data_IF_198261028842
#
_entry.id   IF_198261028842
#
_cell.length_a   1.000
_cell.length_b   1.000
_cell.length_c   1.000
_cell.angle_alpha   90.00
_cell.angle_beta   90.00
_cell.angle_gamma   90.00
#
_symmetry.space_group_name_H-M   'P 1'
#
loop_
_entity.id
_entity.type
_entity.pdbx_description
1 polymer ?
#
# COMPACT_ATOMS: atom_id res chain seq x y z
N UNK A 1 -10.30 -13.39 -0.24
CA UNK A 1 -9.90 -12.46 0.14
C UNK A 1 -9.82 -10.94 -1.36
N UNK A 2 -10.49 -10.11 -0.50
CA UNK A 2 -10.10 -8.68 -1.80
C UNK A 2 -9.97 -7.26 -1.52
N UNK A 3 -9.30 -6.49 -1.97
CA UNK A 3 -8.95 -4.42 -1.59
C UNK A 3 -9.50 -3.74 -2.33
N UNK A 4 -10.26 -3.24 -2.23
CA UNK A 4 -10.87 -2.03 -2.85
C UNK A 4 -10.60 -0.67 -1.70
N UNK A 5 -10.44 0.22 -2.91
CA UNK A 5 -10.61 1.56 -2.03
C UNK A 5 -11.67 2.20 -2.04
N UNK A 6 -12.40 3.63 -0.75
CA UNK A 6 -13.26 3.96 -0.84
C UNK A 6 -13.12 5.29 -1.87
N UNK A 7 -11.66 5.77 -2.41
CA UNK A 7 -11.86 6.86 -3.59
C UNK A 7 -11.76 6.54 -4.61
N UNK A 8 -11.64 5.26 -4.72
CA UNK A 8 -11.48 5.34 -6.38
C UNK A 8 -11.76 3.39 -6.83
N UNK A 9 -12.12 3.38 -8.07
CA UNK A 9 -12.63 1.67 -8.22
C UNK A 9 -11.28 1.23 -8.87
N UNK A 10 -11.30 -0.32 -8.84
CA UNK A 10 -10.30 -1.01 -9.54
C UNK A 10 -9.95 -0.03 -11.02
N UNK A 11 -8.42 -0.48 -11.51
CA UNK A 11 -8.14 0.48 -12.35
C UNK A 11 -8.77 1.61 -13.11
N UNK A 12 -9.79 2.65 -12.20
CA UNK A 12 -9.64 3.83 -12.11
C UNK A 12 -8.48 5.01 -11.78
N UNK A 13 -9.15 6.12 -11.87
CA UNK A 13 -7.73 7.02 -11.56
C UNK A 13 -7.71 6.98 -9.93
N UNK A 14 -6.31 7.15 -9.76
CA UNK A 14 -6.47 8.15 -7.94
C UNK A 14 -6.40 9.37 -8.09
N UNK A 15 -6.89 9.76 -7.26
CA UNK A 15 -7.10 11.18 -6.97
C UNK A 15 -6.20 12.03 -6.34
N UNK A 16 -6.03 13.14 -7.14
CA UNK A 16 -4.51 14.18 -6.77
C UNK A 16 -3.96 14.35 -5.25
N UNK A 17 -5.24 14.12 -4.16
CA UNK A 17 -5.01 14.34 -2.79
C UNK A 17 -4.29 13.16 -2.58
N UNK A 18 -4.26 11.96 -3.06
CA UNK A 18 -3.38 10.74 -3.03
C UNK A 18 -1.52 10.95 -3.73
N UNK A 19 -1.43 11.92 -4.39
CA UNK A 19 -0.43 12.06 -5.06
C UNK A 19 0.71 13.15 -4.57
N UNK A 20 1.68 13.22 -5.22
CA UNK A 20 2.70 13.95 -5.06
C UNK A 20 2.33 15.59 -5.74
N UNK A 21 1.24 15.88 -6.18
CA UNK A 21 0.57 16.71 -6.45
C UNK A 21 0.11 17.47 -5.11
N UNK A 22 -0.74 16.25 -4.54
CA UNK A 22 -1.80 17.26 -3.63
C UNK A 22 -1.32 16.72 -1.90
N UNK A 23 -1.79 16.00 -1.16
CA UNK A 23 -1.40 15.66 0.37
C UNK A 23 -0.37 14.84 0.26
N UNK A 24 0.06 13.88 -0.87
CA UNK A 24 0.69 12.90 -0.55
C UNK A 24 0.31 11.33 0.76
N UNK A 25 -1.02 11.41 0.53
CA UNK A 25 -1.48 10.52 1.63
C UNK A 25 -1.80 9.14 1.55
N UNK A 26 -1.87 8.36 2.16
CA UNK A 26 -2.07 7.34 1.76
C UNK A 26 -3.50 6.74 1.50
N UNK A 27 -4.55 6.69 0.47
CA UNK A 27 -5.67 6.11 0.26
C UNK A 27 -6.65 5.12 1.72
N UNK A 28 -7.76 5.38 1.47
CA UNK A 28 -8.96 4.38 2.53
C UNK A 28 -8.68 3.34 1.74
N UNK A 29 -8.75 2.24 2.29
CA UNK A 29 -8.82 0.67 1.88
C UNK A 29 -10.00 -0.09 2.93
N UNK A 30 -10.97 -0.63 2.07
CA UNK A 30 -11.52 -1.70 2.28
C UNK A 30 -11.28 -3.11 2.42
N UNK A 31 -11.02 -4.30 3.11
CA UNK A 31 -10.59 -5.54 3.17
C UNK A 31 -11.51 -6.11 3.52
N UNK A 32 -11.71 -7.53 2.77
CA UNK A 32 -13.02 -8.46 2.84
C UNK A 32 -12.51 -10.05 2.83
N UNK A 33 -12.96 -10.69 2.68
CA UNK A 33 -12.87 -12.32 2.31
C UNK A 33 -11.77 -12.50 3.11
N UNK A 34 -11.30 -12.07 4.61
CA UNK A 34 -9.96 -12.47 5.01
C UNK A 34 -9.77 -14.12 5.44
N UNK A 35 -9.00 -14.65 4.63
CA UNK A 35 -8.99 -16.07 5.21
C UNK A 35 -9.21 -16.24 6.60
N UNK A 36 -9.68 -17.44 7.29
CA UNK A 36 -9.40 -17.75 8.36
C UNK A 36 -7.38 -18.16 8.87
N UNK A 37 -7.36 -18.16 10.19
CA UNK A 37 -6.05 -18.06 10.62
C UNK A 37 -5.03 -17.34 10.40
N UNK A 38 -5.49 -16.29 9.65
CA UNK A 38 -4.72 -15.03 9.35
C UNK A 38 -4.51 -14.11 10.78
N UNK A 39 -3.37 -14.29 11.00
CA UNK A 39 -2.65 -13.09 12.34
C UNK A 39 -2.15 -12.15 12.00
N UNK A 40 -2.10 -11.85 11.05
CA UNK A 40 -1.27 -10.66 10.73
C UNK A 40 -1.93 -10.34 9.20
N UNK A 41 -1.94 -8.88 8.79
CA UNK A 41 -2.08 -8.29 7.28
C UNK A 41 -0.37 -7.61 6.93
N UNK A 42 -0.02 -7.87 5.42
CA UNK A 42 0.74 -6.64 5.08
C UNK A 42 0.35 -6.26 3.58
N UNK A 43 0.36 -4.99 3.28
CA UNK A 43 0.43 -4.25 2.53
C UNK A 43 1.92 -3.90 1.37
N UNK A 44 2.03 -4.07 0.06
CA UNK A 44 2.76 -3.45 -0.45
C UNK A 44 2.15 -2.55 -1.88
N UNK A 45 2.04 -1.04 -1.93
CA UNK A 45 1.73 -1.11 -3.29
C UNK A 45 3.11 -0.79 -4.14
N UNK A 46 3.08 -1.52 -5.22
CA UNK A 46 4.18 -1.06 -6.20
C UNK A 46 3.60 -0.79 -7.59
N UNK A 47 4.55 0.26 -8.48
CA UNK A 47 4.59 0.35 -9.82
C UNK A 47 5.57 -0.19 -10.30
N UNK A 48 5.10 -1.18 -11.57
CA UNK A 48 6.17 -2.02 -12.38
C UNK A 48 6.17 -0.88 -13.34
N UNK A 49 5.59 0.31 -13.84
CA UNK A 49 5.08 1.19 -15.41
C UNK A 49 6.65 1.68 -14.87
N UNK A 50 7.33 1.84 -14.11
CA UNK A 50 8.53 2.93 -13.51
C UNK A 50 9.77 3.11 -14.35
N UNK A 51 10.25 4.20 -14.96
CA UNK A 51 11.34 3.50 -16.15
C UNK A 51 12.46 2.98 -15.64
N UNK A 52 12.90 2.62 -14.04
CA UNK A 52 14.25 1.81 -13.34
C UNK A 52 13.33 0.12 -13.16
N UNK A 53 12.33 -0.16 -13.92
CA UNK A 53 11.49 -1.48 -13.04
C UNK A 53 10.70 -1.13 -12.10
N UNK A 54 10.09 -2.12 -11.29
CA UNK A 54 8.77 -1.69 -10.40
C UNK A 54 9.39 -0.69 -9.26
N UNK A 55 8.97 -0.44 -9.24
CA UNK A 55 8.84 0.68 -8.09
C UNK A 55 8.19 0.77 -7.06
N UNK A 56 8.90 0.43 -5.28
CA UNK A 56 7.88 0.03 -4.17
C UNK A 56 7.46 1.70 -3.71
N UNK A 57 6.76 1.89 -3.96
CA UNK A 57 6.01 2.97 -2.98
C UNK A 57 5.23 3.30 -1.54
N UNK A 58 5.16 1.75 -1.00
CA UNK A 58 4.92 1.60 0.39
C UNK A 58 5.57 0.22 1.08
N UNK A 59 5.33 0.19 2.04
CA UNK A 59 5.21 -1.11 2.48
C UNK A 59 4.91 -1.09 3.81
N UNK A 60 4.27 -1.53 3.79
CA UNK A 60 3.74 -2.04 5.56
C UNK A 60 3.59 -3.18 5.86
N UNK A 61 4.01 -3.63 7.17
CA UNK A 61 3.27 -4.92 7.61
C UNK A 61 3.10 -5.19 9.05
N UNK A 62 2.78 -6.52 9.72
CA UNK A 62 2.60 -6.69 11.17
C UNK A 62 1.13 -6.15 11.40
N UNK A 63 0.87 -5.43 10.47
CA UNK A 63 -1.02 -4.78 10.67
C UNK A 63 -1.69 -6.03 11.36
N UNK A 64 -2.71 -5.53 12.37
CA UNK A 64 -3.59 -6.23 12.95
C UNK A 64 -4.74 -6.68 11.94
N UNK A 65 -5.09 -7.48 11.64
CA UNK A 65 -6.11 -8.40 11.35
C UNK A 65 -7.59 -6.55 11.73
N UNK A 66 -7.92 -6.16 10.10
CA UNK A 66 -8.87 -5.81 10.56
C UNK A 66 -9.63 -5.45 8.88
N UNK A 67 -10.66 -5.00 9.00
CA UNK A 67 -11.63 -4.91 7.63
C UNK A 67 -11.63 -3.59 7.04
N UNK A 68 -10.29 -2.67 7.55
CA UNK A 68 -10.75 -1.15 6.97
C UNK A 68 -9.07 -0.94 7.26
N UNK A 69 -8.49 0.46 6.75
CA UNK A 69 -6.99 0.96 6.71
C UNK A 69 -7.43 2.53 6.43
N UNK A 70 -7.72 3.25 7.25
CA UNK A 70 -8.05 4.60 6.93
C UNK A 70 -7.38 5.34 6.47
N UNK A 71 -7.71 6.41 5.59
CA UNK A 71 -6.42 7.81 5.03
C UNK A 71 -5.96 8.29 5.71
N UNK A 72 -4.44 8.66 5.03
CA UNK A 72 -3.72 9.46 6.27
C UNK A 72 -3.34 8.10 7.46
N UNK A 73 -3.57 7.63 7.55
CA UNK A 73 -3.10 6.56 8.48
C UNK A 73 -1.50 5.44 8.50
N UNK A 74 -1.10 5.15 9.27
CA UNK A 74 -0.09 3.92 9.19
C UNK A 74 -0.67 2.56 10.10
N UNK A 75 -1.68 1.65 9.13
CA UNK A 75 -1.93 0.54 10.19
C UNK A 75 -0.70 -0.58 10.82
N UNK A 76 0.45 -0.41 10.55
CA UNK A 76 1.11 -1.46 10.93
C UNK A 76 2.46 -0.93 11.22
N UNK A 77 3.42 -1.56 10.27
CA UNK A 77 5.00 -1.50 11.20
C UNK A 77 5.55 -0.82 9.64
N UNK A 78 6.20 0.10 9.54
CA UNK A 78 6.54 0.62 8.17
C UNK A 78 7.43 -0.23 7.55
N UNK A 79 8.00 -0.51 6.22
CA UNK A 79 9.23 -1.21 5.60
C UNK A 79 9.68 0.19 5.10
N UNK A 80 11.43 0.18 4.68
CA UNK A 80 12.35 1.45 3.78
C UNK A 80 11.53 0.99 2.45
N UNK A 81 11.40 1.76 1.61
CA UNK A 81 10.11 1.64 0.42
C UNK A 81 11.63 2.49 -0.63
N UNK A 82 11.22 2.41 -1.72
CA UNK A 82 12.45 2.85 -2.99
C UNK A 82 12.90 3.98 -2.96
N UNK A 83 12.12 4.91 -2.00
CA UNK A 83 12.67 6.26 -2.12
C UNK A 83 13.17 6.83 -0.84
N UNK A 84 13.78 5.52 -0.38
CA UNK A 84 14.49 5.23 0.92
C UNK A 84 14.03 5.49 2.38
N UNK A 85 12.45 6.04 2.77
CA UNK A 85 11.79 5.96 3.32
C UNK A 85 10.90 5.26 4.29
N UNK A 86 10.89 5.63 5.28
CA UNK A 86 9.75 4.59 5.74
C UNK A 86 8.44 5.35 6.43
N UNK A 87 7.27 5.77 4.82
CA UNK A 87 6.57 6.52 4.68
C UNK A 87 5.58 6.00 3.23
N UNK A 88 4.84 6.38 3.16
CA UNK A 88 3.70 6.16 1.96
C UNK A 88 4.19 7.73 0.98
N UNK A 89 4.81 6.89 -0.02
CA UNK A 89 5.02 7.56 -1.34
C UNK A 89 4.30 7.62 -2.46
N UNK A 90 3.52 8.97 -2.90
CA UNK A 90 1.85 8.65 -3.96
C UNK A 90 2.95 8.87 -5.29
N UNK A 91 1.75 8.59 -6.23
CA UNK A 91 2.09 8.49 -7.51
C UNK A 91 2.74 9.83 -8.04
N UNK A 92 3.71 9.72 -8.76
CA UNK A 92 4.47 10.70 -9.23
C UNK A 92 4.85 10.55 -10.58
N UNK A 93 4.61 10.08 -11.15
CA UNK A 93 5.08 9.54 -13.22
C UNK A 93 5.69 11.07 -13.55
N UNK A 94 6.58 10.51 -14.14
CA UNK A 94 7.69 11.41 -15.03
C UNK A 94 6.49 12.09 -16.13
N UNK A 95 5.90 11.13 -16.49
CA UNK A 95 5.19 11.65 -17.76
C UNK A 95 4.02 10.01 -18.10
N UNK A 96 3.36 10.38 -18.79
CA UNK A 96 2.46 9.57 -19.23
C UNK A 96 1.77 8.80 -18.21
N UNK A 97 0.94 7.00 -18.27
CA UNK A 97 0.20 7.03 -17.43
C UNK A 97 0.81 5.53 -16.71
N UNK A 98 1.14 5.65 -15.28
CA UNK A 98 1.65 4.25 -14.10
C UNK A 98 0.14 3.50 -14.08
N UNK A 99 0.85 2.50 -13.66
CA UNK A 99 -0.16 1.36 -12.92
C UNK A 99 0.19 1.31 -11.55
N UNK A 100 -0.74 1.53 -10.44
CA UNK A 100 -0.19 1.52 -9.13
C UNK A 100 -0.78 0.22 -8.08
N UNK A 101 -0.01 -1.07 -7.84
CA UNK A 101 -0.61 -2.18 -7.38
C UNK A 101 -0.45 -1.84 -5.58
N UNK A 102 -1.88 -2.34 -5.52
CA UNK A 102 -1.91 -2.35 -3.80
C UNK A 102 -1.70 -3.70 -3.72
N UNK A 103 -1.40 -4.55 -2.77
CA UNK A 103 -0.90 -5.75 -2.65
C UNK A 103 -0.99 -6.14 -1.51
N UNK A 104 -2.10 -7.02 -0.88
CA UNK A 104 -2.41 -7.06 0.12
C UNK A 104 -2.27 -9.00 0.73
N UNK A 105 -1.55 -8.99 1.43
CA UNK A 105 -0.89 -10.54 2.38
C UNK A 105 -1.67 -11.08 3.52
N UNK A 106 -2.26 -12.22 3.61
CA UNK A 106 -2.88 -12.70 4.92
C UNK A 106 -1.54 -13.43 5.58
N UNK A 107 -1.15 -13.28 6.93
CA UNK A 107 -0.03 -13.63 7.15
C UNK A 107 -0.43 -14.68 8.54
N UNK A 108 0.05 -15.67 8.43
CA UNK A 108 -0.42 -17.08 9.52
C UNK A 108 0.68 -16.89 10.91
N UNK A 109 1.45 -15.88 11.16
CA UNK A 109 2.49 -15.18 12.26
C UNK A 109 3.18 -13.76 12.18
N UNK A 110 3.64 -13.17 12.84
CA UNK A 110 3.61 -12.02 13.12
C UNK A 110 5.02 -12.20 11.95
N UNK A 111 5.64 -11.03 11.46
CA UNK A 111 6.77 -10.93 11.04
C UNK A 111 7.52 -10.15 12.08
N UNK A 112 8.83 -10.86 11.86
CA UNK A 112 10.57 -10.36 12.74
C UNK A 112 11.16 -9.54 11.52
N UNK A 113 11.35 -8.24 12.28
CA UNK A 113 12.47 -7.40 11.35
C UNK A 113 13.72 -8.02 11.41
N UNK A 114 14.00 -8.21 10.38
CA UNK A 114 15.78 -8.89 10.08
C UNK A 114 16.59 -7.63 10.98
N UNK A 115 17.53 -8.43 11.67
CA UNK A 115 18.31 -7.43 12.58
C UNK A 115 19.65 -6.88 11.33
N UNK A 116 19.40 -5.80 10.79
CA UNK A 116 20.07 -5.09 9.78
C UNK A 116 21.98 -4.57 11.11
#
# INVERSE_FOLDING_TARGET
MKLESLEFENNGVIPQKFTCEGKDINPGLIIEDIPEGTKRLALIMDDPDAPMGTWVHWVVFNIHVTDVIEENTVPGTQGINDFRKLEYGGPCPPSGTHRYFFKLYALDEKLQRANS
#
